data_IF_375714441704
#
_entry.id   IF_375714441704
#
_cell.length_a   1.000
_cell.length_b   1.000
_cell.length_c   1.000
_cell.angle_alpha   90.00
_cell.angle_beta   90.00
_cell.angle_gamma   90.00
#
_symmetry.space_group_name_H-M   'P 1'
#
loop_
_entity.id
_entity.type
_entity.pdbx_description
1 polymer ?
#
# COMPACT_ATOMS: atom_id res chain seq x y z
N UNK A 1 -22.18 3.29 -45.55
CA UNK A 1 -21.37 3.66 -44.69
C UNK A 1 -21.93 2.40 -44.14
N UNK A 2 -21.52 0.69 -43.82
CA UNK A 2 -22.16 -0.75 -43.30
C UNK A 2 -22.32 -0.05 -41.63
N UNK A 3 -23.07 -0.66 -40.77
CA UNK A 3 -23.22 -0.56 -38.99
C UNK A 3 -21.48 -1.13 -38.90
N UNK A 4 -20.82 -1.87 -39.28
CA UNK A 4 -19.50 -2.01 -38.95
C UNK A 4 -18.41 -1.39 -38.64
N UNK A 5 -18.69 -0.40 -40.08
CA UNK A 5 -17.73 0.68 -40.27
C UNK A 5 -18.19 1.67 -39.31
N UNK A 6 -19.14 1.62 -38.67
CA UNK A 6 -19.38 3.08 -37.70
C UNK A 6 -18.79 2.41 -36.30
N UNK A 7 -19.06 1.23 -36.21
CA UNK A 7 -18.83 0.67 -34.74
C UNK A 7 -17.35 0.37 -34.40
N UNK A 8 -16.61 0.06 -35.66
CA UNK A 8 -15.40 0.01 -35.44
C UNK A 8 -14.32 1.46 -35.53
N UNK A 9 -14.81 2.56 -36.20
CA UNK A 9 -14.70 4.07 -35.99
C UNK A 9 -14.49 3.93 -33.75
N UNK A 10 -15.96 3.67 -34.03
CA UNK A 10 -16.26 4.61 -32.64
C UNK A 10 -15.38 3.73 -31.29
N UNK A 11 -14.89 2.31 -31.73
CA UNK A 11 -13.83 1.72 -30.98
C UNK A 11 -12.20 1.87 -30.84
N UNK A 12 -11.99 2.47 -32.31
CA UNK A 12 -10.65 2.88 -32.67
C UNK A 12 -10.31 4.57 -32.14
N UNK A 13 -11.88 5.03 -32.07
CA UNK A 13 -11.58 6.53 -31.42
C UNK A 13 -11.50 6.46 -29.69
N UNK A 14 -12.55 5.33 -29.24
CA UNK A 14 -12.08 5.37 -27.45
C UNK A 14 -10.98 4.96 -27.14
N UNK A 15 -10.51 3.88 -27.72
CA UNK A 15 -9.49 3.42 -27.21
C UNK A 15 -8.07 3.89 -27.73
N UNK A 16 -7.71 5.06 -28.96
CA UNK A 16 -7.12 5.94 -28.93
C UNK A 16 -6.92 7.27 -27.96
N UNK A 17 -8.61 7.71 -27.35
CA UNK A 17 -8.34 8.63 -26.11
C UNK A 17 -7.83 7.78 -24.98
N UNK A 18 -8.01 5.97 -24.86
CA UNK A 18 -7.84 5.74 -23.68
C UNK A 18 -6.14 5.99 -23.70
N UNK A 19 -5.45 5.54 -24.38
CA UNK A 19 -4.05 6.08 -24.84
C UNK A 19 -3.73 7.27 -24.45
N UNK A 20 -4.30 8.48 -24.90
CA UNK A 20 -3.91 9.74 -24.49
C UNK A 20 -3.85 10.01 -22.97
N UNK A 21 -4.95 9.53 -22.57
CA UNK A 21 -5.27 9.53 -21.38
C UNK A 21 -4.09 8.70 -20.28
N UNK A 22 -3.73 7.39 -20.95
CA UNK A 22 -2.76 6.86 -20.12
C UNK A 22 -1.32 7.37 -20.34
N UNK A 23 -1.16 8.00 -21.24
CA UNK A 23 0.29 8.97 -21.42
C UNK A 23 0.29 10.08 -20.53
N UNK A 24 -1.30 10.79 -20.59
CA UNK A 24 -0.96 12.26 -20.01
C UNK A 24 -0.87 11.66 -18.26
N UNK A 25 -1.55 10.48 -17.52
CA UNK A 25 -1.13 10.13 -16.17
C UNK A 25 -0.14 9.60 -15.81
N UNK A 26 1.15 8.94 -17.00
CA UNK A 26 1.81 9.16 -16.94
C UNK A 26 3.10 10.08 -16.69
N UNK A 27 2.86 10.81 -17.90
CA UNK A 27 3.49 12.21 -17.31
C UNK A 27 3.07 13.27 -16.03
N UNK A 28 2.10 13.05 -15.65
CA UNK A 28 1.56 13.75 -14.27
C UNK A 28 2.55 13.08 -13.31
N UNK A 29 2.13 11.46 -13.40
CA UNK A 29 2.98 11.01 -12.02
C UNK A 29 4.53 11.42 -12.07
N UNK A 30 5.51 11.54 -13.39
CA UNK A 30 6.55 11.55 -13.63
C UNK A 30 6.95 13.48 -13.24
N UNK A 31 6.36 14.17 -13.34
CA UNK A 31 6.28 15.24 -13.07
C UNK A 31 5.89 15.60 -11.10
N UNK A 32 4.84 14.71 -10.72
CA UNK A 32 4.63 14.45 -9.35
C UNK A 32 6.11 14.28 -8.70
N UNK A 33 6.90 12.88 -9.41
CA UNK A 33 7.67 12.09 -8.25
C UNK A 33 8.79 13.43 -8.32
N UNK A 34 9.41 14.79 -9.29
CA UNK A 34 10.55 15.13 -9.45
C UNK A 34 9.98 16.81 -8.40
N UNK A 35 8.31 17.01 -8.28
CA UNK A 35 8.16 17.89 -7.52
C UNK A 35 8.54 17.29 -6.13
N UNK A 36 8.35 15.68 -5.87
CA UNK A 36 8.80 15.57 -4.27
C UNK A 36 10.14 15.50 -4.09
N UNK A 37 10.63 15.22 -5.33
CA UNK A 37 12.37 15.18 -5.27
C UNK A 37 12.45 16.59 -4.78
N UNK A 38 12.47 17.47 -5.71
CA UNK A 38 12.72 19.34 -5.44
C UNK A 38 12.08 20.07 -4.11
N UNK A 39 11.12 19.42 -3.34
CA UNK A 39 10.22 19.52 -2.05
C UNK A 39 11.48 19.15 -0.83
N UNK A 40 11.72 17.52 -1.46
CA UNK A 40 12.48 16.84 -0.48
C UNK A 40 13.92 17.55 0.41
N UNK A 41 14.45 18.16 -1.24
CA UNK A 41 15.99 19.22 -1.47
C UNK A 41 15.49 20.11 -1.04
N UNK A 42 14.79 21.00 -0.71
CA UNK A 42 14.45 22.14 -0.35
C UNK A 42 14.60 21.98 1.34
N UNK A 43 13.57 21.06 1.80
CA UNK A 43 13.24 21.09 3.28
C UNK A 43 14.28 20.22 3.96
N UNK A 44 14.82 19.05 3.62
CA UNK A 44 16.41 18.33 3.93
C UNK A 44 17.43 18.62 3.58
N UNK A 45 17.88 19.47 2.60
CA UNK A 45 19.45 19.87 2.36
C UNK A 45 19.18 21.34 2.50
N UNK A 46 18.42 22.42 1.52
CA UNK A 46 18.75 23.98 2.05
C UNK A 46 18.36 24.49 2.98
N UNK A 47 17.01 24.54 2.93
CA UNK A 47 16.89 25.12 4.56
C UNK A 47 17.22 24.78 5.88
N UNK A 48 17.75 23.25 6.30
CA UNK A 48 18.80 22.74 7.14
C UNK A 48 20.21 23.60 6.84
N UNK A 49 20.62 23.71 5.85
CA UNK A 49 21.88 24.31 5.74
C UNK A 49 21.90 25.60 6.00
N UNK A 50 21.10 26.66 5.49
CA UNK A 50 20.86 27.93 5.78
C UNK A 50 20.34 28.26 7.14
N UNK A 51 19.82 27.16 8.14
CA UNK A 51 19.95 27.63 9.25
C UNK A 51 21.33 27.34 10.16
N UNK A 52 21.70 25.86 9.80
CA UNK A 52 23.28 25.50 10.33
C UNK A 52 24.25 27.82 9.70
N UNK A 53 23.95 27.62 8.56
CA UNK A 53 25.24 28.67 8.37
C UNK A 53 24.81 30.20 8.84
N UNK A 54 23.76 30.39 9.81
CA UNK A 54 23.05 31.67 10.60
C UNK A 54 22.92 31.21 11.46
N UNK A 55 23.57 30.17 12.35
CA UNK A 55 24.01 29.65 13.41
C UNK A 55 22.09 29.80 14.45
N UNK A 56 21.78 29.95 13.59
CA UNK A 56 19.78 29.80 14.36
C UNK A 56 19.05 28.37 14.15
N UNK A 57 18.91 27.90 15.32
CA UNK A 57 17.68 26.55 15.40
C UNK A 57 16.07 26.89 15.40
N UNK A 58 15.25 28.18 15.06
CA UNK A 58 14.23 28.71 15.18
C UNK A 58 14.03 29.85 14.09
N UNK A 59 13.37 29.72 13.25
CA UNK A 59 12.89 31.12 12.56
C UNK A 59 11.34 31.21 12.40
N UNK A 60 11.06 32.51 13.12
CA UNK A 60 9.51 33.32 12.38
C UNK A 60 9.15 33.08 11.44
N UNK A 61 8.28 32.92 10.16
CA UNK A 61 7.82 33.27 8.91
C UNK A 61 6.80 34.56 9.47
N UNK A 62 6.81 35.47 7.83
CA UNK A 62 5.93 36.46 8.06
C UNK A 62 4.37 36.20 7.73
N UNK A 63 4.22 34.93 8.38
CA UNK A 63 2.84 34.47 8.50
C UNK A 63 2.05 34.55 9.97
N UNK A 64 3.36 34.28 10.72
CA UNK A 64 3.33 33.97 12.26
C UNK A 64 3.89 32.68 12.70
N UNK A 65 3.64 31.81 11.74
CA UNK A 65 4.50 30.07 11.82
C UNK A 65 5.48 30.53 12.24
N UNK A 66 6.20 29.63 13.09
CA UNK A 66 7.78 29.49 13.59
C UNK A 66 8.14 28.02 12.50
N UNK A 67 9.49 28.15 11.72
CA UNK A 67 10.35 27.08 11.18
C UNK A 67 11.11 26.83 12.16
N UNK A 68 11.50 25.63 12.49
CA UNK A 68 12.62 25.07 13.60
C UNK A 68 13.22 24.09 12.91
N UNK A 69 14.48 23.84 13.36
CA UNK A 69 15.71 23.02 12.67
C UNK A 69 15.60 21.61 13.73
N UNK A 70 15.24 20.30 13.11
CA UNK A 70 14.80 19.34 14.25
C UNK A 70 16.06 18.43 13.55
N UNK A 71 16.81 17.38 14.44
CA UNK A 71 17.31 16.16 13.77
C UNK A 71 16.04 15.32 13.50
N UNK A 72 16.25 14.26 12.50
CA UNK A 72 15.37 13.30 12.25
C UNK A 72 16.06 12.21 11.36
N UNK A 73 15.96 10.95 12.16
CA UNK A 73 16.69 10.07 11.93
C UNK A 73 15.87 9.23 10.60
N UNK A 74 16.00 8.72 9.59
CA UNK A 74 15.33 7.51 8.59
C UNK A 74 16.22 6.35 8.20
N UNK A 75 15.42 5.15 8.54
CA UNK A 75 16.01 4.09 8.13
C UNK A 75 16.03 3.89 6.25
N UNK A 76 17.08 3.51 5.60
CA UNK A 76 17.12 3.22 4.46
C UNK A 76 17.20 1.71 4.32
N UNK A 77 15.83 0.92 3.60
CA UNK A 77 15.44 0.13 3.18
C UNK A 77 14.89 -0.60 4.43
N UNK A 78 14.31 -0.32 5.17
CA UNK A 78 14.19 -1.00 6.69
C UNK A 78 14.03 -2.92 6.94
N UNK A 79 13.72 -3.02 5.46
CA UNK A 79 13.10 -5.04 5.20
C UNK A 79 14.97 -5.33 5.11
N UNK A 80 15.61 -4.94 4.79
CA UNK A 80 17.20 -5.39 4.14
C UNK A 80 17.82 -4.94 5.17
N UNK A 81 17.75 -3.91 6.29
CA UNK A 81 18.74 -4.01 7.36
C UNK A 81 18.09 -4.19 8.90
N UNK A 82 16.72 -5.47 9.01
CA UNK A 82 16.21 -5.80 9.86
C UNK A 82 16.84 -6.85 10.78
N UNK A 83 17.53 -7.84 10.02
CA UNK A 83 18.55 -8.75 10.08
C UNK A 83 19.11 -8.28 10.69
N UNK A 84 20.58 -7.17 10.44
CA UNK A 84 21.06 -6.97 10.73
C UNK A 84 21.07 -6.15 12.11
N UNK A 85 19.72 -4.96 12.05
CA UNK A 85 19.54 -4.74 13.49
C UNK A 85 19.18 -5.65 14.67
N UNK A 86 18.35 -7.07 14.33
CA UNK A 86 18.13 -8.07 15.13
C UNK A 86 19.26 -8.57 15.70
N UNK A 87 19.89 -8.89 14.51
CA UNK A 87 21.83 -9.23 14.85
C UNK A 87 22.71 -8.48 16.09
N UNK A 88 22.94 -7.01 15.97
CA UNK A 88 23.23 -5.87 16.49
C UNK A 88 22.67 -6.14 17.85
N UNK A 89 21.33 -5.64 18.07
CA UNK A 89 20.85 -5.49 19.59
C UNK A 89 20.73 -6.52 20.08
N UNK A 90 21.03 -7.80 19.48
CA UNK A 90 21.24 -8.86 20.33
C UNK A 90 22.46 -9.03 21.30
N UNK A 91 23.72 -8.48 20.20
CA UNK A 91 25.01 -8.32 20.76
C UNK A 91 25.22 -7.49 21.79
N UNK A 92 24.67 -5.93 22.04
CA UNK A 92 24.26 -5.12 22.57
C UNK A 92 23.78 -5.00 23.68
N UNK A 93 23.02 -6.45 23.97
CA UNK A 93 22.09 -6.46 24.88
C UNK A 93 20.92 -5.75 25.17
N UNK A 94 20.28 -5.18 23.89
CA UNK A 94 18.88 -4.55 23.55
C UNK A 94 17.62 -5.68 22.89
N UNK A 95 18.16 -6.94 23.65
CA UNK A 95 17.09 -7.66 23.26
C UNK A 95 15.43 -7.88 23.23
N UNK A 96 14.85 -6.64 24.20
CA UNK A 96 13.64 -6.58 24.44
C UNK A 96 13.29 -5.71 23.80
N UNK A 97 14.11 -4.73 22.77
CA UNK A 97 13.76 -4.40 21.24
C UNK A 97 13.28 -5.09 20.28
N UNK A 98 13.78 -6.32 20.34
CA UNK A 98 13.45 -7.19 19.04
C UNK A 98 11.70 -7.39 19.03
N UNK A 99 11.15 -7.65 18.94
CA UNK A 99 9.68 -8.04 18.52
C UNK A 99 9.41 -8.75 17.74
N UNK A 100 8.99 -10.54 18.49
CA UNK A 100 8.99 -11.97 18.21
C UNK A 100 7.44 -11.80 17.87
N UNK A 101 7.52 -11.95 16.68
CA UNK A 101 6.13 -12.59 15.87
C UNK A 101 5.55 -13.65 15.35
N UNK A 102 4.53 -14.40 15.98
CA UNK A 102 4.04 -15.97 15.51
C UNK A 102 3.18 -15.77 14.58
N UNK A 103 2.80 -16.04 13.35
CA UNK A 103 1.81 -16.28 12.39
C UNK A 103 1.15 -17.35 12.30
N UNK A 104 -0.22 -17.84 13.08
CA UNK A 104 -0.18 -19.62 12.65
C UNK A 104 -2.07 -18.88 12.16
N UNK A 105 -2.05 -20.06 10.81
CA UNK A 105 -3.12 -20.00 10.61
C UNK A 105 -4.13 -20.97 9.90
N UNK A 106 -5.62 -21.14 10.49
CA UNK A 106 -6.19 -21.86 10.13
C UNK A 106 -7.28 -22.05 8.90
N UNK A 107 -7.25 -22.82 7.88
CA UNK A 107 -7.79 -22.67 7.42
C UNK A 107 -9.41 -23.22 6.82
N UNK A 108 -10.13 -22.81 6.84
CA UNK A 108 -12.05 -23.63 7.80
C UNK A 108 -11.79 -24.54 8.99
N UNK A 109 -11.27 -24.46 10.12
CA UNK A 109 -10.65 -24.55 11.36
C UNK A 109 -10.84 -23.69 12.57
N UNK A 110 -12.00 -23.23 12.16
CA UNK A 110 -12.58 -21.81 12.90
C UNK A 110 -12.28 -22.34 14.93
N UNK A 111 -12.69 -23.34 15.13
CA UNK A 111 -13.00 -24.14 16.51
C UNK A 111 -11.33 -24.49 17.00
N UNK A 112 -10.24 -24.65 16.17
CA UNK A 112 -9.10 -24.79 16.79
C UNK A 112 -8.27 -23.54 16.71
N UNK A 113 -8.53 -22.86 15.88
CA UNK A 113 -8.40 -21.62 15.65
C UNK A 113 -8.64 -20.31 17.26
N UNK A 114 -9.67 -20.22 17.40
CA UNK A 114 -10.57 -20.08 18.91
C UNK A 114 -9.72 -20.92 20.46
N UNK A 115 -10.00 -21.96 19.98
CA UNK A 115 -8.87 -22.50 21.03
C UNK A 115 -7.58 -22.46 21.65
N UNK A 116 -6.94 -22.38 20.48
CA UNK A 116 -5.31 -22.07 20.39
C UNK A 116 -5.42 -20.25 21.02
N UNK A 117 -6.23 -19.44 20.57
CA UNK A 117 -6.12 -18.26 21.00
C UNK A 117 -6.74 -18.06 22.47
N UNK A 118 -7.44 -18.55 23.16
CA UNK A 118 -7.93 -18.54 24.48
C UNK A 118 -6.82 -19.24 25.19
N UNK A 119 -5.82 -20.64 24.92
CA UNK A 119 -4.79 -20.77 25.46
C UNK A 119 -3.72 -19.88 25.53
N UNK A 120 -3.54 -19.06 24.15
CA UNK A 120 -2.10 -18.28 24.28
C UNK A 120 -2.39 -17.02 25.32
N UNK A 121 -4.12 -16.46 25.12
CA UNK A 121 -4.25 -15.46 26.18
C UNK A 121 -4.49 -15.98 27.72
N UNK A 122 -4.33 -17.44 27.71
CA UNK A 122 -4.50 -18.01 29.33
C UNK A 122 -2.84 -17.53 29.91
N UNK A 123 -2.01 -17.81 29.13
CA UNK A 123 -0.38 -18.22 29.01
C UNK A 123 0.11 -16.40 29.08
N UNK A 124 -0.49 -15.81 29.23
CA UNK A 124 -0.43 -14.56 29.42
C UNK A 124 0.19 -13.34 28.02
N UNK A 125 -0.15 -14.00 26.81
CA UNK A 125 0.44 -13.36 25.46
C UNK A 125 -1.21 -12.64 25.16
N UNK A 126 -0.72 -11.91 23.96
CA UNK A 126 -1.81 -10.93 23.62
C UNK A 126 -2.33 -11.20 21.96
N UNK A 127 -2.59 -12.44 21.98
CA UNK A 127 -2.98 -13.03 20.04
C UNK A 127 -4.16 -12.05 19.70
N UNK A 128 -4.00 -11.96 18.75
CA UNK A 128 -4.96 -11.52 17.86
C UNK A 128 -5.59 -12.39 16.68
N UNK A 129 -7.18 -12.05 17.16
CA UNK A 129 -7.52 -13.83 16.46
C UNK A 129 -8.23 -12.40 14.79
N UNK A 130 -7.45 -12.91 13.65
CA UNK A 130 -8.37 -11.92 12.29
C UNK A 130 -8.99 -13.49 11.44
N UNK A 131 -10.34 -13.19 11.23
CA UNK A 131 -11.34 -13.95 10.25
C UNK A 131 -11.18 -12.76 8.98
N UNK A 132 -11.21 -13.41 8.20
CA UNK A 132 -10.71 -12.62 6.74
C UNK A 132 -11.07 -13.85 5.53
N UNK A 133 -11.57 -13.77 4.44
CA UNK A 133 -12.07 -14.37 3.50
C UNK A 133 -10.79 -13.12 2.11
N UNK A 134 -10.05 -13.82 1.27
CA UNK A 134 -8.77 -12.72 0.38
C UNK A 134 -10.19 -12.87 -0.87
N UNK A 135 -10.03 -11.35 -1.09
CA UNK A 135 -10.23 -11.12 -2.30
C UNK A 135 -10.17 -11.68 -3.93
N UNK A 136 -8.96 -12.78 -3.57
CA UNK A 136 -9.15 -13.77 -4.95
C UNK A 136 -9.96 -14.82 -4.59
N UNK A 137 -9.95 -15.45 -3.43
CA UNK A 137 -10.86 -16.64 -3.25
C UNK A 137 -12.12 -16.28 -3.45
N UNK A 138 -12.62 -14.77 -2.67
CA UNK A 138 -13.91 -14.55 -3.14
C UNK A 138 -14.29 -14.02 -4.64
N UNK A 139 -13.33 -14.21 -5.55
CA UNK A 139 -13.66 -13.59 -6.84
C UNK A 139 -13.56 -14.71 -7.65
N UNK A 140 -12.41 -16.03 -7.22
CA UNK A 140 -12.82 -17.21 -7.38
C UNK A 140 -13.73 -17.89 -7.40
N UNK A 141 -14.32 -18.01 -6.28
CA UNK A 141 -15.98 -18.06 -5.48
C UNK A 141 -16.84 -17.85 -6.65
N UNK A 142 -16.91 -16.40 -6.84
CA UNK A 142 -17.62 -15.86 -7.83
C UNK A 142 -17.98 -16.33 -9.00
N UNK A 143 -16.70 -16.67 -9.62
CA UNK A 143 -16.59 -16.83 -11.05
C UNK A 143 -17.44 -18.51 -11.35
N UNK A 144 -17.05 -19.01 -9.90
CA UNK A 144 -17.21 -20.74 -9.91
C UNK A 144 -18.65 -20.81 -10.04
N UNK A 145 -19.64 -19.92 -9.01
CA UNK A 145 -21.15 -19.63 -8.83
C UNK A 145 -21.89 -19.42 -10.34
N UNK A 146 -20.89 -18.13 -11.02
CA UNK A 146 -21.93 -17.82 -11.91
C UNK A 146 -21.90 -18.76 -12.88
N UNK A 147 -20.69 -19.45 -13.36
CA UNK A 147 -20.61 -20.50 -14.16
C UNK A 147 -22.08 -21.78 -13.76
N UNK A 148 -22.42 -21.94 -12.80
CA UNK A 148 -23.38 -22.52 -12.33
C UNK A 148 -24.46 -21.72 -12.32
N UNK A 149 -24.97 -21.02 -13.26
CA UNK A 149 -26.28 -19.85 -13.35
C UNK A 149 -26.40 -19.92 -11.57
N UNK A 150 -26.16 -20.08 -10.50
CA UNK A 150 -26.66 -19.18 -9.40
C UNK A 150 -26.72 -18.16 -9.15
N UNK A 151 -27.97 -17.19 -8.78
CA UNK A 151 -28.46 -15.71 -8.85
C UNK A 151 -28.18 -15.17 -7.42
N UNK A 152 -27.65 -14.15 -7.23
CA UNK A 152 -28.56 -13.17 -5.72
C UNK A 152 -26.64 -13.59 -4.63
N UNK A 153 -25.90 -13.98 -4.85
CA UNK A 153 -24.90 -13.85 -4.08
C UNK A 153 -24.09 -12.40 -4.08
N UNK A 154 -23.69 -12.07 -5.33
CA UNK A 154 -23.09 -11.09 -5.33
C UNK A 154 -22.88 -9.81 -4.98
N UNK A 155 -24.16 -9.42 -4.80
CA UNK A 155 -24.69 -8.04 -4.09
C UNK A 155 -24.56 -8.65 -2.27
N UNK A 156 -24.72 -9.70 -1.82
CA UNK A 156 -23.82 -10.05 -0.33
C UNK A 156 -22.47 -10.11 -0.24
N UNK A 157 -22.00 -10.43 -1.40
CA UNK A 157 -20.33 -10.15 -1.18
C UNK A 157 -19.76 -9.11 -1.77
N UNK A 158 -20.78 -7.91 -2.01
CA UNK A 158 -20.14 -6.72 -2.43
C UNK A 158 -19.41 -6.79 -3.34
N UNK A 159 -20.02 -7.67 -4.68
CA UNK A 159 -19.11 -7.81 -5.78
C UNK A 159 -20.21 -7.29 -7.21
N UNK A 160 -19.28 -6.62 -7.53
CA UNK A 160 -19.62 -5.93 -9.19
C UNK A 160 -19.15 -6.75 -10.21
N UNK A 161 -19.90 -6.69 -11.28
CA UNK A 161 -19.68 -7.51 -12.92
C UNK A 161 -18.72 -6.19 -13.48
N UNK A 162 -17.97 -6.51 -14.13
CA UNK A 162 -17.56 -5.46 -15.00
C UNK A 162 -16.44 -6.03 -16.76
N UNK A 163 -16.79 -5.30 -17.51
CA UNK A 163 -15.87 -6.04 -19.17
C UNK A 163 -14.96 -5.39 -19.07
N UNK A 164 -13.62 -6.06 -18.80
CA UNK A 164 -12.46 -5.24 -19.65
C UNK A 164 -11.92 -5.88 -20.64
N UNK A 165 -11.69 -5.02 -21.64
CA UNK A 165 -10.82 -5.19 -22.66
C UNK A 165 -9.83 -5.42 -22.81
N UNK A 166 -8.91 -6.58 -23.11
CA UNK A 166 -7.72 -6.68 -22.89
C UNK A 166 -7.32 -6.76 -24.44
N UNK A 167 -5.83 -6.45 -25.08
CA UNK A 167 -5.22 -6.38 -25.93
C UNK A 167 -4.54 -8.05 -25.99
N UNK A 168 -4.94 -8.80 -26.78
CA UNK A 168 -4.49 -10.00 -27.36
C UNK A 168 -3.36 -10.12 -28.18
N UNK A 169 -2.20 -10.23 -28.23
CA UNK A 169 -1.24 -10.37 -28.95
C UNK A 169 -0.99 -11.64 -29.60
#
# INVERSE_FOLDING_TARGET
MSLNEKKEKDINYLYKKKLEIDDQISKTINKLIKLKDVRKNISQILIPRLFQRNGVSSFELKNGSNLELRCSYELKNPNLYNYQACKWFKKEGHEDLIRNTVKVSFRGKEKEAINLFKQLKKKGFCPKLNKKVTPMTIKAFVREQDERNRKNFKERLGVFTFYKTNICK
#
